data_IF_306881684234
#
_entry.id   IF_306881684234
#
_cell.length_a   1.000
_cell.length_b   1.000
_cell.length_c   1.000
_cell.angle_alpha   90.00
_cell.angle_beta   90.00
_cell.angle_gamma   90.00
#
_symmetry.space_group_name_H-M   'P 1'
#
loop_
_entity.id
_entity.type
_entity.pdbx_description
1 polymer ?
#
# COMPACT_ATOMS: atom_id res chain seq x y z
N UNK A 1 -2.37 -1.61 -35.30
CA UNK A 1 -2.39 -0.76 -34.37
C UNK A 1 -1.19 -1.49 -33.31
N UNK A 2 0.03 -0.55 -33.35
CA UNK A 2 1.16 -1.36 -32.58
C UNK A 2 1.07 -1.70 -31.15
N UNK A 3 1.36 -2.93 -30.94
CA UNK A 3 1.36 -3.98 -30.07
C UNK A 3 2.14 -2.97 -28.74
N UNK A 4 3.23 -2.21 -28.92
CA UNK A 4 3.91 -1.65 -28.04
C UNK A 4 3.12 -0.46 -27.17
N UNK A 5 1.93 0.22 -27.97
CA UNK A 5 1.10 1.58 -27.39
C UNK A 5 0.45 1.08 -26.73
N UNK A 6 -0.39 -0.43 -26.95
CA UNK A 6 -1.61 -0.51 -26.28
C UNK A 6 -1.23 -1.18 -24.87
N UNK A 7 0.00 -1.84 -24.56
CA UNK A 7 0.53 -2.09 -23.62
C UNK A 7 0.86 -1.23 -22.18
N UNK A 8 1.39 0.14 -22.86
CA UNK A 8 1.56 1.44 -21.97
C UNK A 8 0.41 1.57 -22.28
N UNK A 9 -0.38 1.60 -22.89
CA UNK A 9 -1.92 2.54 -22.21
C UNK A 9 -2.44 1.60 -20.86
N UNK A 10 -2.38 0.18 -21.21
CA UNK A 10 -3.23 -0.59 -20.01
C UNK A 10 -2.16 -0.69 -18.94
N UNK A 11 -0.82 -0.85 -18.64
CA UNK A 11 -0.32 -0.30 -17.24
C UNK A 11 0.13 0.98 -17.42
N UNK A 12 -0.12 2.21 -17.69
CA UNK A 12 0.06 3.51 -17.34
C UNK A 12 -1.30 4.33 -16.65
N UNK A 13 -2.67 3.49 -17.64
CA UNK A 13 -3.76 4.25 -17.39
C UNK A 13 -4.55 4.40 -15.85
N UNK A 14 -4.39 2.82 -15.08
CA UNK A 14 -4.60 2.37 -13.94
C UNK A 14 -3.97 3.18 -12.73
N UNK A 15 -2.16 3.77 -13.08
CA UNK A 15 -1.48 4.27 -12.27
C UNK A 15 -1.92 5.71 -12.37
N UNK A 16 -3.03 6.21 -13.40
CA UNK A 16 -2.93 8.07 -13.45
C UNK A 16 -4.83 7.73 -12.94
N UNK A 17 -5.22 7.08 -13.38
CA UNK A 17 -7.28 7.09 -13.10
C UNK A 17 -7.24 6.95 -11.83
N UNK A 18 -6.59 5.99 -11.71
CA UNK A 18 -6.80 5.58 -9.84
C UNK A 18 -7.04 6.38 -8.42
N UNK A 19 -5.67 7.20 -8.58
CA UNK A 19 -5.72 8.51 -7.99
C UNK A 19 -6.47 9.41 -8.52
N UNK A 20 -6.74 9.80 -9.54
CA UNK A 20 -7.25 10.96 -9.89
C UNK A 20 -8.60 10.80 -9.96
N UNK A 21 -9.17 9.59 -9.85
CA UNK A 21 -10.38 8.70 -8.69
C UNK A 21 -10.84 9.66 -7.48
N UNK A 22 -9.64 8.43 -6.88
CA UNK A 22 -9.53 9.17 -5.22
C UNK A 22 -8.96 10.57 -4.46
N UNK A 23 -8.58 11.24 -5.55
CA UNK A 23 -8.16 12.65 -5.11
C UNK A 23 -9.48 13.35 -5.20
N UNK A 24 -10.28 13.09 -6.84
CA UNK A 24 -11.80 14.00 -6.81
C UNK A 24 -13.03 13.51 -5.70
N UNK A 25 -13.26 11.79 -5.93
CA UNK A 25 -14.02 11.20 -4.78
C UNK A 25 -14.04 12.43 -3.03
N UNK A 26 -12.38 12.34 -2.73
CA UNK A 26 -12.47 12.47 -1.39
C UNK A 26 -12.53 14.07 -1.60
N UNK A 27 -12.39 14.88 -2.49
CA UNK A 27 -12.28 16.51 -2.29
C UNK A 27 -13.52 16.70 -2.57
N UNK A 28 -14.66 15.65 -3.15
CA UNK A 28 -15.93 16.18 -3.28
C UNK A 28 -16.81 15.71 -1.89
N UNK A 29 -16.47 14.80 -1.29
CA UNK A 29 -16.92 14.43 0.00
C UNK A 29 -16.33 15.32 1.11
N UNK A 30 -15.52 15.44 1.20
CA UNK A 30 -14.78 16.52 2.28
C UNK A 30 -15.21 17.77 1.93
N UNK A 31 -15.36 18.39 1.11
CA UNK A 31 -15.46 19.85 0.86
C UNK A 31 -17.20 20.63 0.79
N UNK A 32 -17.93 19.70 -0.31
CA UNK A 32 -19.60 20.04 -0.55
C UNK A 32 -20.15 18.98 0.24
N UNK A 33 -20.05 17.74 1.22
CA UNK A 33 -21.27 17.70 1.66
C UNK A 33 -21.61 18.15 3.06
N UNK A 34 -22.91 18.19 2.86
CA UNK A 34 -23.70 19.37 3.68
C UNK A 34 -23.50 18.43 5.28
N UNK A 35 -22.73 18.80 6.21
CA UNK A 35 -22.45 18.47 7.16
C UNK A 35 -21.48 19.77 8.50
N UNK A 36 -21.88 19.41 9.56
CA UNK A 36 -20.81 19.70 10.48
C UNK A 36 -19.66 18.97 10.92
N UNK A 37 -18.43 19.66 11.07
CA UNK A 37 -17.54 18.52 11.63
C UNK A 37 -17.43 18.67 13.29
N UNK A 38 -17.77 17.47 13.74
CA UNK A 38 -17.19 17.69 15.30
C UNK A 38 -16.05 17.39 15.63
N UNK A 39 -15.65 18.28 16.63
CA UNK A 39 -13.71 18.12 17.02
C UNK A 39 -13.95 17.98 18.46
N UNK A 40 -13.36 16.71 18.67
CA UNK A 40 -13.65 16.33 20.27
C UNK A 40 -11.93 16.48 20.70
N UNK A 41 -11.70 16.94 21.28
CA UNK A 41 -10.24 16.96 21.62
C UNK A 41 -9.92 16.28 23.25
N UNK A 42 -10.73 15.65 23.05
CA UNK A 42 -10.74 14.53 24.53
C UNK A 42 -9.86 13.40 23.96
N UNK A 43 -10.31 13.21 22.35
CA UNK A 43 -10.02 11.94 21.83
C UNK A 43 -9.01 12.27 21.57
N UNK A 44 -8.24 11.02 21.11
CA UNK A 44 -6.42 10.84 20.32
C UNK A 44 -6.60 11.15 19.19
N UNK A 45 -7.77 10.80 18.59
CA UNK A 45 -8.06 11.52 16.98
C UNK A 45 -8.98 12.50 17.04
N UNK A 46 -8.73 13.80 17.04
CA UNK A 46 -9.70 14.91 17.39
C UNK A 46 -10.86 15.40 16.34
N UNK A 47 -10.75 14.07 15.16
CA UNK A 47 -12.29 14.42 14.03
C UNK A 47 -12.41 13.38 13.65
N UNK A 48 -13.06 12.53 13.30
CA UNK A 48 -13.76 11.56 12.28
C UNK A 48 -13.98 12.54 11.06
N UNK A 49 -14.21 12.38 9.69
CA UNK A 49 -15.03 12.99 8.78
C UNK A 49 -16.29 12.87 9.16
N UNK A 50 -17.10 13.97 8.88
CA UNK A 50 -18.52 13.99 9.14
C UNK A 50 -19.60 13.04 7.88
N UNK A 51 -19.66 13.00 7.22
CA UNK A 51 -19.93 11.91 6.25
C UNK A 51 -20.14 10.49 6.75
N UNK A 52 -19.13 10.36 7.79
CA UNK A 52 -19.11 8.69 8.60
C UNK A 52 -20.68 8.65 9.21
N UNK A 53 -20.74 10.06 10.17
CA UNK A 53 -21.77 10.13 10.83
C UNK A 53 -23.23 10.60 10.40
N UNK A 54 -23.06 11.19 9.16
CA UNK A 54 -24.63 11.73 9.20
C UNK A 54 -24.48 10.86 7.17
N UNK A 55 -24.33 9.73 6.99
CA UNK A 55 -24.76 8.91 6.15
C UNK A 55 -24.22 7.88 5.90
N UNK A 56 -24.45 6.60 6.80
CA UNK A 56 -23.90 5.57 7.00
C UNK A 56 -23.71 4.68 5.86
N UNK A 57 -24.17 4.46 4.96
CA UNK A 57 -24.29 3.80 3.30
C UNK A 57 -23.20 4.51 3.07
N UNK A 58 -22.82 5.98 2.88
CA UNK A 58 -21.51 6.06 2.30
C UNK A 58 -20.15 5.85 3.17
N UNK A 59 -20.93 5.81 4.06
CA UNK A 59 -19.50 5.26 5.55
C UNK A 59 -19.07 3.74 4.92
N UNK A 60 -20.19 3.09 4.96
CA UNK A 60 -19.71 1.69 4.38
C UNK A 60 -18.96 1.48 2.83
N UNK A 61 -19.95 2.33 1.80
CA UNK A 61 -18.87 2.18 0.65
C UNK A 61 -17.82 2.49 0.86
N UNK A 62 -17.22 3.51 1.33
CA UNK A 62 -16.05 4.12 1.22
C UNK A 62 -14.91 3.07 2.28
N UNK A 63 -15.58 2.65 3.36
CA UNK A 63 -14.82 1.07 4.06
C UNK A 63 -14.68 -0.17 2.99
N UNK A 64 -15.81 -0.56 2.20
CA UNK A 64 -15.56 -1.51 1.26
C UNK A 64 -14.80 -1.43 0.12
N UNK A 65 -15.62 -0.03 -0.86
CA UNK A 65 -14.63 0.17 -1.85
C UNK A 65 -13.53 0.24 -1.87
N UNK A 66 -12.77 1.65 -1.09
CA UNK A 66 -11.58 1.87 -1.09
C UNK A 66 -10.68 1.08 0.24
N UNK A 67 -11.09 0.46 0.78
CA UNK A 67 -10.35 -0.09 1.89
C UNK A 67 -10.62 -1.54 1.77
N UNK A 68 -11.46 -2.23 2.04
CA UNK A 68 -11.18 -4.15 2.24
C UNK A 68 -11.13 -4.47 0.90
N UNK A 69 -12.25 -4.22 0.01
CA UNK A 69 -12.00 -4.83 -1.49
C UNK A 69 -10.81 -4.49 -2.09
N UNK A 70 -9.87 -3.56 -2.06
CA UNK A 70 -8.29 -3.65 -2.44
C UNK A 70 -7.60 -4.29 -2.06
N UNK A 71 -7.58 -4.30 -0.49
CA UNK A 71 -6.78 -5.06 0.39
C UNK A 71 -6.93 -6.70 0.51
N UNK A 72 -8.00 -7.17 0.01
CA UNK A 72 -8.18 -8.68 0.21
C UNK A 72 -7.86 -9.01 -1.52
N UNK A 73 -8.35 -7.65 -2.83
CA UNK A 73 -7.85 -8.17 -4.20
C UNK A 73 -5.81 -8.20 -3.94
N UNK A 74 -5.26 -7.15 -3.53
CA UNK A 74 -4.36 -7.38 -3.62
C UNK A 74 -3.47 -8.59 -2.65
N UNK A 75 -4.30 -8.83 -1.77
CA UNK A 75 -3.97 -10.46 -1.35
C UNK A 75 -3.83 -11.59 -1.38
N UNK A 76 -4.90 -11.66 -2.51
CA UNK A 76 -5.02 -12.88 -3.42
C UNK A 76 -4.70 -12.54 -4.70
N UNK A 77 -4.21 -11.26 -5.00
CA UNK A 77 -3.58 -11.45 -6.16
C UNK A 77 -2.11 -11.69 -5.93
N UNK A 78 -1.46 -11.22 -4.74
CA UNK A 78 0.02 -11.57 -4.52
C UNK A 78 0.29 -13.45 -4.28
N UNK A 79 -1.11 -13.78 -3.09
CA UNK A 79 -1.37 -14.86 -3.09
C UNK A 79 -0.70 -15.87 -4.50
N UNK A 80 -1.82 -15.32 -5.37
CA UNK A 80 -2.04 -16.26 -6.80
C UNK A 80 -0.02 -15.96 -7.85
N UNK A 81 0.40 -15.13 -7.18
CA UNK A 81 2.07 -14.99 -8.06
C UNK A 81 2.71 -15.61 -7.42
N UNK A 82 2.77 -15.53 -5.73
CA UNK A 82 3.66 -16.46 -5.12
C UNK A 82 3.22 -17.84 -5.73
N UNK A 83 1.96 -18.85 -5.34
CA UNK A 83 1.72 -20.00 -6.02
C UNK A 83 2.25 -20.32 -7.53
N UNK A 84 1.72 -18.97 -8.03
CA UNK A 84 2.15 -19.49 -9.53
C UNK A 84 3.79 -19.69 -9.93
N UNK A 85 4.78 -18.98 -9.09
CA UNK A 85 6.08 -19.22 -9.11
C UNK A 85 6.54 -19.94 -8.37
N UNK A 86 6.08 -20.64 -7.16
CA UNK A 86 6.04 -21.84 -6.64
C UNK A 86 6.05 -23.36 -7.40
N UNK A 87 4.75 -23.33 -8.21
CA UNK A 87 4.20 -24.11 -9.37
C UNK A 87 5.05 -24.34 -10.09
N UNK A 88 5.53 -23.06 -10.80
CA UNK A 88 6.47 -23.06 -11.94
C UNK A 88 7.99 -23.22 -11.56
N UNK A 89 8.35 -23.04 -10.30
CA UNK A 89 9.88 -23.52 -9.87
C UNK A 89 9.71 -24.75 -9.58
N UNK A 90 8.51 -25.73 -9.15
CA UNK A 90 8.44 -26.77 -9.02
C UNK A 90 8.48 -28.16 -10.13
N UNK A 91 7.54 -27.37 -11.11
CA UNK A 91 7.60 -28.04 -12.58
C UNK A 91 8.71 -27.47 -13.79
N UNK A 92 9.20 -26.42 -12.93
CA UNK A 92 10.71 -26.18 -14.70
C UNK A 92 11.70 -26.01 -13.70
N UNK A 93 12.64 -27.18 -13.25
CA UNK A 93 13.76 -27.35 -12.78
C UNK A 93 14.75 -26.74 -13.70
N UNK A 94 15.39 -25.85 -13.45
CA UNK A 94 17.17 -25.29 -13.31
C UNK A 94 16.97 -24.13 -14.62
N UNK A 95 16.18 -22.96 -13.71
CA UNK A 95 16.87 -21.74 -14.44
C UNK A 95 17.02 -20.51 -13.50
N UNK A 96 18.33 -20.86 -13.02
CA UNK A 96 19.10 -20.06 -11.76
C UNK A 96 18.73 -18.72 -11.77
N UNK A 97 19.38 -18.17 -13.24
CA UNK A 97 19.12 -16.83 -13.77
C UNK A 97 17.91 -15.83 -13.58
N UNK A 98 16.83 -16.53 -13.70
CA UNK A 98 15.11 -16.06 -13.53
C UNK A 98 15.28 -15.93 -11.69
N UNK A 99 15.36 -16.83 -11.39
CA UNK A 99 14.80 -17.16 -9.69
C UNK A 99 15.56 -16.37 -8.80
N UNK A 100 16.45 -15.43 -8.94
CA UNK A 100 16.99 -14.64 -8.04
C UNK A 100 15.98 -13.18 -8.34
N UNK A 101 15.85 -12.98 -9.25
CA UNK A 101 14.77 -11.98 -9.24
C UNK A 101 13.47 -11.80 -9.31
N UNK A 102 12.67 -13.15 -9.44
CA UNK A 102 11.45 -13.50 -8.93
C UNK A 102 11.40 -13.54 -7.52
N UNK A 103 12.56 -14.41 -6.86
CA UNK A 103 12.56 -14.23 -5.17
C UNK A 103 12.54 -12.87 -4.49
N UNK A 104 13.32 -11.69 -5.05
CA UNK A 104 13.62 -10.15 -4.93
C UNK A 104 12.16 -10.21 -4.71
N UNK A 105 11.20 -10.14 -5.37
CA UNK A 105 9.74 -9.54 -5.99
C UNK A 105 9.20 -9.78 -5.08
N UNK A 106 9.20 -11.52 -4.66
CA UNK A 106 8.13 -12.20 -4.24
C UNK A 106 8.76 -11.87 -2.25
N UNK A 107 10.06 -11.56 -1.78
CA UNK A 107 10.33 -10.83 -0.62
C UNK A 107 9.60 -9.23 -0.06
N UNK A 108 9.71 -8.68 -1.74
CA UNK A 108 8.95 -7.62 -0.85
C UNK A 108 7.64 -7.90 -1.39
N UNK A 109 6.56 -8.28 -1.84
CA UNK A 109 4.96 -8.39 -1.88
C UNK A 109 4.72 -9.10 -0.97
N UNK A 110 5.36 -10.03 -0.01
CA UNK A 110 5.11 -10.74 1.05
C UNK A 110 4.70 -9.90 2.38
N UNK A 111 5.79 -8.51 2.79
CA UNK A 111 5.42 -7.81 3.47
C UNK A 111 3.96 -6.94 3.45
N UNK A 112 4.59 -6.78 2.26
CA UNK A 112 3.16 -5.52 1.92
C UNK A 112 1.93 -6.34 1.88
N UNK A 113 1.62 -7.65 1.74
CA UNK A 113 0.85 -8.20 1.70
C UNK A 113 0.29 -8.44 3.17
N UNK A 114 1.24 -8.74 4.16
CA UNK A 114 1.09 -9.45 5.35
C UNK A 114 0.43 -8.28 6.37
N UNK A 115 1.30 -6.76 5.82
CA UNK A 115 0.80 -5.36 6.57
C UNK A 115 -0.61 -5.48 5.86
N UNK A 116 -1.12 -5.70 5.15
CA UNK A 116 -2.78 -5.26 4.80
C UNK A 116 -3.14 -6.33 5.26
N UNK A 117 -3.07 -7.48 5.17
CA UNK A 117 -3.87 -8.57 5.98
C UNK A 117 -4.01 -8.12 7.64
N UNK A 118 -3.06 -7.95 8.23
CA UNK A 118 -2.71 -7.86 9.61
C UNK A 118 -3.30 -6.80 9.98
N UNK A 119 -3.44 -5.66 9.34
CA UNK A 119 -3.58 -3.96 9.51
C UNK A 119 -5.15 -3.62 9.16
N UNK A 120 -4.94 -3.80 7.73
CA UNK A 120 -6.47 -2.94 7.11
C UNK A 120 -7.94 -4.07 7.05
N UNK A 121 -7.72 -4.83 7.61
CA UNK A 121 -9.08 -6.28 7.11
C UNK A 121 -9.20 -6.20 8.98
N UNK A 122 -8.36 -6.40 10.02
CA UNK A 122 -9.35 -6.72 11.05
C UNK A 122 -9.53 -5.03 11.01
N UNK A 123 -9.39 -3.44 11.14
CA UNK A 123 -9.83 -2.51 11.39
C UNK A 123 -11.23 -2.33 10.51
N UNK A 124 -11.32 -2.68 9.50
CA UNK A 124 -12.11 -2.94 8.39
C UNK A 124 -13.45 -3.56 8.71
N UNK A 125 -12.64 -4.92 9.21
CA UNK A 125 -13.82 -6.29 9.99
C UNK A 125 -14.35 -5.08 11.25
N UNK A 126 -13.84 -4.82 12.41
CA UNK A 126 -14.05 -4.16 13.51
C UNK A 126 -14.98 -2.92 13.09
N UNK A 127 -14.73 -2.29 12.09
CA UNK A 127 -15.50 -1.11 11.68
C UNK A 127 -16.93 -1.23 11.04
N UNK A 128 -16.79 -2.34 10.18
CA UNK A 128 -18.04 -2.92 9.61
C UNK A 128 -19.10 -3.49 11.28
N UNK A 129 -18.32 -4.09 11.98
CA UNK A 129 -19.63 -4.60 13.29
C UNK A 129 -19.78 -3.66 13.83
N UNK A 130 -19.23 -2.13 14.33
CA UNK A 130 -19.36 -1.15 14.59
C UNK A 130 -20.83 -0.21 13.74
N UNK A 131 -20.91 -0.43 12.96
CA UNK A 131 -21.52 0.03 11.70
C UNK A 131 -22.81 -0.46 11.55
N UNK A 132 -23.13 -2.09 11.45
CA UNK A 132 -24.24 -3.02 11.56
C UNK A 132 -24.91 -3.07 13.06
N UNK A 133 -24.36 -2.43 14.31
CA UNK A 133 -24.94 -1.73 15.84
C UNK A 133 -24.83 -3.25 16.41
N UNK A 134 -24.26 -4.37 16.13
CA UNK A 134 -24.22 -5.94 17.05
C UNK A 134 -23.44 -6.14 18.01
N UNK A 135 -22.45 -4.90 18.24
CA UNK A 135 -21.62 -5.00 19.42
C UNK A 135 -20.33 -3.44 19.33
N UNK A 136 -21.95 -2.07 19.99
CA UNK A 136 -20.99 -1.06 20.25
C UNK A 136 -19.63 -0.88 20.39
N UNK A 137 -19.85 -1.47 22.30
CA UNK A 137 -18.86 -1.36 23.16
C UNK A 137 -17.63 -2.40 22.70
N UNK A 138 -17.57 -3.44 21.99
CA UNK A 138 -16.85 -4.61 21.62
C UNK A 138 -15.72 -3.56 21.14
N UNK A 139 -14.21 -3.78 21.82
CA UNK A 139 -13.24 -3.29 21.03
C UNK A 139 -12.90 -2.11 20.39
N UNK A 140 -13.38 -1.04 21.08
CA UNK A 140 -13.05 0.60 20.71
C UNK A 140 -11.32 0.50 20.96
N UNK A 141 -10.94 0.00 22.53
CA UNK A 141 -9.41 0.45 22.77
C UNK A 141 -8.64 -0.27 21.26
N UNK A 142 -8.53 -1.39 21.24
CA UNK A 142 -8.45 -2.40 20.20
C UNK A 142 -8.24 -1.81 18.82
N UNK A 143 -9.49 -1.17 18.38
CA UNK A 143 -9.53 -0.52 17.03
C UNK A 143 -8.61 0.83 17.13
N UNK A 144 -8.45 1.27 18.51
CA UNK A 144 -7.84 2.67 18.08
C UNK A 144 -6.43 2.17 18.16
N UNK A 145 -5.77 1.03 18.41
CA UNK A 145 -4.30 0.25 18.83
C UNK A 145 -3.98 -0.07 16.97
N UNK A 146 -5.16 -0.48 16.31
CA UNK A 146 -4.73 -1.11 15.21
C UNK A 146 -5.17 0.26 14.17
N UNK A 147 -5.22 1.22 14.19
CA UNK A 147 -5.33 2.33 13.71
C UNK A 147 -3.82 3.05 13.72
N UNK A 148 -3.16 2.79 15.03
CA UNK A 148 -2.02 3.59 15.25
C UNK A 148 -0.92 2.95 14.46
N UNK A 149 -1.37 1.03 14.46
CA UNK A 149 -0.80 0.74 13.29
C UNK A 149 -0.57 0.67 12.09
N UNK A 150 -1.49 1.21 11.45
CA UNK A 150 -1.89 1.13 10.44
C UNK A 150 -1.01 2.69 9.51
N UNK A 151 -0.76 3.82 10.58
CA UNK A 151 -0.15 4.77 10.20
C UNK A 151 1.43 4.45 10.39
N UNK A 152 2.14 3.27 11.26
CA UNK A 152 3.31 2.84 10.77
C UNK A 152 3.65 2.37 9.78
N UNK A 153 2.50 1.43 9.11
CA UNK A 153 2.44 0.75 8.01
C UNK A 153 2.54 1.44 6.94
N UNK A 154 2.15 2.59 7.16
CA UNK A 154 2.01 3.48 5.56
C UNK A 154 3.62 4.08 5.82
N UNK A 155 4.36 4.68 6.67
CA UNK A 155 5.54 4.88 7.26
C UNK A 155 6.51 3.81 6.62
N UNK A 156 6.42 2.28 6.92
CA UNK A 156 7.56 1.44 7.04
C UNK A 156 7.37 0.98 5.34
N UNK A 157 6.21 1.13 4.57
CA UNK A 157 5.59 0.60 2.99
C UNK A 157 6.38 1.40 2.20
N UNK A 158 7.01 2.57 2.28
CA UNK A 158 8.24 3.48 1.23
C UNK A 158 9.76 2.51 1.65
N UNK A 159 10.04 2.26 2.68
CA UNK A 159 11.26 1.37 3.06
C UNK A 159 11.27 -0.28 2.77
N UNK A 160 10.44 -0.44 2.64
CA UNK A 160 10.03 -2.09 1.82
C UNK A 160 9.94 -2.07 0.47
N UNK A 161 9.41 -1.44 0.11
CA UNK A 161 9.61 -0.72 -1.47
C UNK A 161 11.34 -0.21 -1.96
N UNK A 162 12.25 0.45 -1.44
CA UNK A 162 13.30 1.09 -1.37
C UNK A 162 14.16 -0.60 -1.36
N UNK A 163 14.07 -1.03 -0.10
CA UNK A 163 15.19 -2.18 0.42
C UNK A 163 14.88 -2.85 -1.09
N UNK A 164 13.95 -3.29 -1.85
CA UNK A 164 14.36 -4.56 -2.84
C UNK A 164 14.31 -3.82 -4.20
N UNK A 165 14.69 -2.63 -4.35
CA UNK A 165 15.35 -1.97 -5.54
C UNK A 165 17.09 -2.09 -5.72
N UNK A 166 17.64 -3.45 -6.61
CA UNK A 166 18.67 -3.62 -6.91
C UNK A 166 19.53 -2.37 -7.09
N UNK A 167 19.07 -1.89 -8.20
CA UNK A 167 19.47 -0.78 -8.78
C UNK A 167 19.62 0.57 -8.32
N UNK A 168 19.15 0.57 -7.07
CA UNK A 168 19.32 1.92 -5.95
C UNK A 168 20.82 1.91 -5.16
N UNK A 169 20.86 0.95 -4.59
CA UNK A 169 22.13 0.25 -4.35
C UNK A 169 23.80 0.70 -4.67
N UNK A 170 23.51 0.05 -6.15
CA UNK A 170 24.42 0.27 -6.93
C UNK A 170 25.02 1.62 -7.47
N UNK A 171 24.02 2.25 -7.34
CA UNK A 171 23.78 3.95 -8.08
C UNK A 171 24.59 4.22 -6.97
N UNK A 172 24.00 4.26 -5.52
CA UNK A 172 24.58 4.99 -4.41
C UNK A 172 26.31 4.87 -3.61
N UNK A 173 26.64 3.25 -4.06
CA UNK A 173 27.48 2.79 -4.11
C UNK A 173 28.43 3.81 -5.35
N UNK A 174 28.42 3.73 -6.11
CA UNK A 174 29.30 4.21 -7.19
C UNK A 174 29.47 5.56 -6.88
N UNK A 175 28.07 6.58 -6.57
CA UNK A 175 28.59 7.67 -6.24
C UNK A 175 29.68 8.06 -5.28
N UNK A 176 29.37 6.96 -4.23
CA UNK A 176 30.70 7.19 -3.04
C UNK A 176 32.03 6.18 -3.39
N UNK A 177 32.50 5.55 -4.35
CA UNK A 177 33.82 5.66 -4.87
C UNK A 177 34.18 6.78 -5.54
N UNK A 178 33.12 7.48 -6.33
CA UNK A 178 33.59 8.35 -7.12
C UNK A 178 34.29 10.12 -6.15
N UNK A 179 33.00 9.42 -5.31
CA UNK A 179 33.51 10.90 -4.18
C UNK A 179 34.81 10.82 -3.05
N UNK A 180 35.19 9.59 -3.44
CA UNK A 180 36.28 9.29 -2.07
C UNK A 180 37.65 9.29 -2.89
N UNK A 181 37.39 9.53 -4.21
CA UNK A 181 38.72 9.55 -5.11
C UNK A 181 38.80 11.13 -5.73
N UNK A 182 39.53 12.23 -4.72
CA UNK A 182 39.90 13.21 -5.76
C UNK A 182 41.34 13.46 -4.65
N UNK A 183 42.10 12.87 -5.32
CA UNK A 183 43.76 13.15 -5.00
C UNK A 183 44.93 12.07 -4.82
N UNK A 184 44.63 11.63 -6.24
CA UNK A 184 45.74 10.52 -6.66
C UNK A 184 46.23 11.10 -8.04
N UNK A 185 46.34 12.15 -8.26
CA UNK A 185 46.74 11.86 -10.13
C UNK A 185 47.64 13.69 -10.14
N UNK A 186 48.69 13.32 -9.17
CA UNK A 186 49.95 14.54 -9.75
C UNK A 186 51.57 13.56 -10.25
N UNK A 187 51.07 12.81 -11.59
CA UNK A 187 52.11 12.58 -12.59
C UNK A 187 53.37 13.80 -13.00
N UNK A 188 54.57 13.42 -12.04
CA UNK A 188 55.62 12.63 -12.57
C UNK A 188 55.80 13.46 -14.46
N UNK A 189 56.36 14.14 -14.92
CA UNK A 189 56.95 13.73 -15.68
C UNK A 189 58.25 15.30 -16.09
#
# INVERSE_FOLDING_TARGET
MNTRRRRQLIHYAPLIVIPTYMITFYFIVIIFYPCENDFDYSKVVCSGVCFYAANPALAVFDQLAHSIIPAVLIALLNMAIIIRFVWHKHHHMRQPAGSARYRKMIVQLLPISLLYLCGIVPYGFLSCIHLFGAWADVGQDVQLQVFYLFYLMAVLLPFICLSGMPNLYSKLSCKRQAQVAPGLETTRR
#
